data_IF_559029875100
#
_entry.id   IF_559029875100
#
_cell.length_a   1.000
_cell.length_b   1.000
_cell.length_c   1.000
_cell.angle_alpha   90.00
_cell.angle_beta   90.00
_cell.angle_gamma   90.00
#
_symmetry.space_group_name_H-M   'P 1'
#
loop_
_entity.id
_entity.type
_entity.pdbx_description
1 polymer ?
#
# COMPACT_ATOMS: atom_id res chain seq x y z
N UNK A 1 -32.65 -3.25 -37.00
CA UNK A 1 -32.24 -4.47 -36.25
C UNK A 1 -30.83 -4.84 -36.72
N UNK A 2 -29.95 -4.82 -36.27
CA UNK A 2 -28.35 -5.39 -36.82
C UNK A 2 -27.16 -5.55 -35.46
N UNK A 3 -28.07 -6.91 -34.33
CA UNK A 3 -26.72 -7.24 -33.64
C UNK A 3 -25.33 -7.66 -33.69
N UNK A 4 -24.80 -6.54 -33.67
CA UNK A 4 -22.83 -6.49 -33.37
C UNK A 4 -22.77 -7.83 -32.11
N UNK A 5 -22.24 -9.09 -32.21
CA UNK A 5 -21.16 -9.69 -32.00
C UNK A 5 -20.17 -9.23 -31.43
N UNK A 6 -19.82 -9.37 -30.31
CA UNK A 6 -18.42 -8.93 -29.38
C UNK A 6 -18.00 -10.17 -29.25
N UNK A 7 -16.57 -10.52 -30.39
CA UNK A 7 -15.56 -11.53 -30.38
C UNK A 7 -14.53 -11.03 -28.93
N UNK A 8 -14.97 -11.64 -27.87
CA UNK A 8 -13.71 -11.80 -26.25
C UNK A 8 -12.44 -12.08 -26.86
N UNK A 9 -11.17 -11.49 -27.01
CA UNK A 9 -9.71 -11.95 -26.47
C UNK A 9 -9.63 -12.69 -25.61
N UNK A 10 -9.29 -13.49 -25.34
CA UNK A 10 -8.22 -13.81 -24.07
C UNK A 10 -7.42 -14.63 -23.78
N UNK A 11 -6.00 -13.57 -23.56
CA UNK A 11 -5.15 -13.59 -23.76
C UNK A 11 -4.60 -14.49 -22.34
N UNK A 12 -4.39 -15.85 -22.70
CA UNK A 12 -3.52 -16.46 -21.24
C UNK A 12 -2.03 -16.87 -21.85
N UNK A 13 -1.18 -15.74 -20.43
CA UNK A 13 0.04 -15.99 -20.44
C UNK A 13 0.76 -17.29 -19.78
N UNK A 14 1.38 -17.82 -20.07
CA UNK A 14 1.97 -18.89 -19.27
C UNK A 14 3.61 -18.89 -19.36
N UNK A 15 4.04 -18.65 -18.36
CA UNK A 15 5.55 -18.99 -18.24
C UNK A 15 5.82 -20.66 -18.03
N UNK A 16 6.70 -20.62 -18.82
CA UNK A 16 7.55 -22.09 -18.89
C UNK A 16 8.78 -22.04 -18.74
N UNK A 17 9.23 -22.85 -17.67
CA UNK A 17 10.92 -22.98 -17.55
C UNK A 17 11.32 -24.08 -18.24
N UNK A 18 12.14 -23.52 -19.32
CA UNK A 18 13.38 -23.99 -20.33
C UNK A 18 14.92 -24.14 -18.90
N UNK A 19 14.87 -25.12 -18.35
CA UNK A 19 16.21 -25.50 -18.03
C UNK A 19 17.62 -24.85 -18.57
N UNK A 20 18.39 -24.39 -17.25
CA UNK A 20 19.93 -24.37 -17.24
C UNK A 20 20.00 -23.21 -17.55
N UNK A 21 20.38 -22.18 -16.60
CA UNK A 21 20.76 -20.93 -16.13
C UNK A 21 19.66 -19.61 -16.23
N UNK A 22 18.71 -19.55 -15.48
CA UNK A 22 18.16 -18.83 -15.05
C UNK A 22 17.32 -17.48 -15.92
N UNK A 23 17.06 -18.15 -17.18
CA UNK A 23 16.58 -16.96 -18.27
C UNK A 23 14.78 -17.55 -18.29
N UNK A 24 14.05 -16.58 -18.70
CA UNK A 24 12.45 -16.97 -18.45
C UNK A 24 11.83 -16.68 -19.74
N UNK A 25 11.34 -17.12 -20.67
CA UNK A 25 10.91 -16.65 -22.13
C UNK A 25 9.27 -16.71 -21.68
N UNK A 26 8.60 -15.47 -22.28
CA UNK A 26 7.15 -15.54 -22.25
C UNK A 26 6.78 -15.53 -23.82
N UNK A 27 5.92 -16.83 -24.05
CA UNK A 27 5.28 -17.00 -25.07
C UNK A 27 3.84 -17.24 -24.46
N UNK A 28 3.48 -16.03 -25.96
CA UNK A 28 1.83 -15.54 -26.28
C UNK A 28 1.41 -16.64 -26.94
N UNK A 29 0.82 -17.24 -26.94
CA UNK A 29 0.00 -17.47 -27.97
C UNK A 29 -1.74 -17.08 -27.97
N UNK A 30 -2.01 -17.14 -29.45
CA UNK A 30 -3.44 -16.73 -29.37
C UNK A 30 -4.37 -17.63 -29.82
N UNK A 31 -5.45 -18.14 -28.78
CA UNK A 31 -6.48 -19.01 -29.04
C UNK A 31 -7.83 -18.39 -29.70
N UNK A 32 -8.42 -18.02 -30.43
CA UNK A 32 -9.88 -18.24 -30.64
C UNK A 32 -10.90 -19.18 -30.55
N UNK A 33 -11.61 -19.31 -29.13
CA UNK A 33 -12.62 -20.27 -29.10
C UNK A 33 -13.92 -19.95 -29.77
N UNK A 34 -14.00 -20.86 -30.22
CA UNK A 34 -16.03 -21.11 -30.64
C UNK A 34 -16.38 -21.84 -29.81
N UNK A 35 -16.87 -21.64 -29.07
CA UNK A 35 -18.16 -22.80 -28.19
C UNK A 35 -19.41 -23.17 -28.96
N UNK A 36 -18.80 -25.05 -28.97
CA UNK A 36 -20.15 -25.42 -28.92
C UNK A 36 -20.26 -26.85 -28.39
N UNK A 37 -21.10 -27.51 -27.76
CA UNK A 37 -21.19 -28.73 -26.90
C UNK A 37 -21.13 -30.17 -27.72
N UNK A 38 -20.15 -30.68 -27.13
CA UNK A 38 -20.71 -32.28 -26.85
C UNK A 38 -19.11 -33.58 -26.53
N UNK A 39 -19.68 -34.62 -25.61
CA UNK A 39 -18.74 -35.16 -25.20
C UNK A 39 -18.82 -36.83 -25.52
N UNK A 40 -18.14 -37.82 -25.75
CA UNK A 40 -16.85 -38.20 -25.98
C UNK A 40 -16.95 -39.55 -26.55
N UNK A 41 -15.18 -40.01 -27.11
CA UNK A 41 -15.09 -41.44 -26.94
C UNK A 41 -13.36 -41.36 -27.15
N UNK A 42 -13.20 -42.49 -26.53
CA UNK A 42 -11.98 -43.49 -26.65
C UNK A 42 -10.55 -43.62 -27.58
N UNK A 43 -9.67 -44.43 -26.86
CA UNK A 43 -8.44 -45.15 -27.83
C UNK A 43 -7.28 -44.28 -28.12
N UNK A 44 -6.56 -44.43 -26.94
CA UNK A 44 -5.09 -45.87 -26.61
C UNK A 44 -4.30 -45.56 -28.08
N UNK A 45 -2.78 -45.99 -28.06
CA UNK A 45 -1.67 -46.76 -28.62
C UNK A 45 -0.73 -45.67 -29.21
N UNK A 46 0.88 -45.53 -29.52
CA UNK A 46 1.55 -46.80 -28.73
C UNK A 46 2.95 -45.77 -29.52
N UNK A 47 4.16 -46.15 -28.26
CA UNK A 47 5.17 -46.74 -29.08
C UNK A 47 6.24 -45.78 -30.06
N UNK A 48 7.50 -46.16 -29.83
CA UNK A 48 8.93 -46.50 -30.51
C UNK A 48 9.73 -45.26 -30.40
N UNK A 49 11.26 -45.65 -30.49
CA UNK A 49 11.95 -46.25 -29.98
C UNK A 49 13.44 -45.87 -29.60
N UNK A 50 14.31 -46.65 -28.67
CA UNK A 50 15.45 -46.17 -28.74
C UNK A 50 16.76 -46.14 -29.81
N UNK A 51 17.61 -45.11 -29.80
CA UNK A 51 19.07 -45.73 -29.97
C UNK A 51 20.14 -45.32 -29.24
N UNK A 52 21.11 -46.14 -28.59
CA UNK A 52 21.75 -45.96 -27.93
C UNK A 52 23.48 -45.60 -27.88
N UNK A 53 24.11 -45.14 -27.01
CA UNK A 53 25.46 -45.05 -26.88
C UNK A 53 26.32 -43.58 -27.19
N UNK A 54 27.02 -43.06 -26.61
CA UNK A 54 28.48 -43.54 -25.86
C UNK A 54 29.15 -42.34 -25.21
N UNK A 55 30.45 -42.64 -24.33
CA UNK A 55 31.10 -41.25 -23.65
C UNK A 55 31.90 -41.13 -23.98
N UNK A 56 32.24 -39.39 -23.58
CA UNK A 56 33.76 -38.62 -23.49
C UNK A 56 33.95 -37.84 -22.67
N UNK A 57 35.14 -38.13 -22.21
CA UNK A 57 35.76 -37.54 -20.85
C UNK A 57 35.81 -36.10 -20.75
N UNK A 58 36.34 -36.13 -19.42
CA UNK A 58 36.43 -34.89 -18.58
C UNK A 58 37.83 -34.07 -19.08
N UNK A 59 37.91 -32.82 -19.02
CA UNK A 59 39.59 -32.25 -18.78
C UNK A 59 39.10 -30.55 -18.47
N UNK A 60 39.86 -30.05 -17.08
CA UNK A 60 39.75 -29.22 -16.37
C UNK A 60 40.28 -27.63 -16.99
N UNK A 61 38.79 -26.57 -16.39
CA UNK A 61 39.67 -25.01 -16.59
C UNK A 61 40.41 -24.89 -15.41
N UNK A 62 41.27 -24.71 -16.15
CA UNK A 62 42.11 -23.39 -15.48
C UNK A 62 41.89 -22.33 -14.97
N UNK A 63 42.21 -21.44 -13.28
CA UNK A 63 41.89 -20.60 -13.31
C UNK A 63 43.35 -19.83 -13.34
N UNK A 64 43.08 -18.44 -13.78
CA UNK A 64 44.37 -17.45 -13.66
C UNK A 64 44.01 -16.82 -13.13
N UNK A 65 45.04 -16.63 -12.10
CA UNK A 65 45.17 -15.25 -11.24
C UNK A 65 45.87 -14.12 -11.53
N UNK A 66 45.20 -12.64 -11.47
CA UNK A 66 46.32 -11.65 -11.76
C UNK A 66 46.66 -11.08 -10.40
N UNK A 67 47.40 -10.40 -10.37
CA UNK A 67 48.12 -9.55 -8.99
C UNK A 67 47.56 -7.91 -9.18
N UNK A 68 47.41 -7.21 -7.75
CA UNK A 68 46.99 -6.02 -7.74
C UNK A 68 47.99 -4.76 -8.67
N UNK A 69 47.62 -3.50 -8.94
CA UNK A 69 48.11 -2.73 -9.63
C UNK A 69 48.13 -1.12 -8.02
N UNK A 70 49.14 -0.81 -7.56
CA UNK A 70 50.13 -0.02 -6.94
C UNK A 70 48.80 1.46 -7.23
N UNK A 71 48.37 2.44 -6.07
CA UNK A 71 47.53 3.48 -6.86
C UNK A 71 48.78 4.52 -6.65
N UNK A 72 48.24 5.29 -7.60
CA UNK A 72 49.16 6.98 -7.46
C UNK A 72 48.79 8.09 -6.84
N UNK A 73 49.78 9.09 -6.49
CA UNK A 73 50.13 10.09 -5.54
C UNK A 73 48.82 11.20 -6.29
N UNK A 74 47.86 11.87 -5.37
CA UNK A 74 47.52 13.00 -5.27
C UNK A 74 48.41 14.49 -5.06
N UNK A 75 48.15 15.42 -5.89
CA UNK A 75 48.51 16.43 -5.90
C UNK A 75 47.44 17.85 -6.46
N UNK A 76 47.18 18.34 -5.84
CA UNK A 76 46.04 19.06 -5.80
C UNK A 76 46.20 20.42 -6.79
N UNK A 77 45.59 20.53 -7.96
CA UNK A 77 45.67 21.66 -8.96
C UNK A 77 43.91 22.42 -8.64
N UNK A 78 43.71 23.38 -7.93
CA UNK A 78 42.35 24.38 -8.36
C UNK A 78 41.98 24.86 -9.62
N UNK A 79 41.06 24.40 -10.24
CA UNK A 79 40.40 25.25 -11.42
C UNK A 79 38.67 25.43 -10.96
N UNK A 80 38.44 26.52 -11.02
CA UNK A 80 37.04 26.86 -11.02
C UNK A 80 36.28 26.08 -12.17
N UNK A 81 34.95 25.83 -11.92
CA UNK A 81 33.86 25.17 -13.08
C UNK A 81 33.34 26.66 -13.32
N UNK A 82 33.04 26.88 -14.53
CA UNK A 82 31.66 27.77 -14.95
C UNK A 82 30.52 27.44 -15.11
N UNK A 83 29.57 27.66 -14.04
CA UNK A 83 28.08 27.03 -14.14
C UNK A 83 27.27 27.90 -15.29
N UNK A 84 27.38 26.88 -16.07
CA UNK A 84 26.25 27.39 -16.88
C UNK A 84 25.02 27.69 -16.81
N UNK A 85 24.06 28.71 -16.95
CA UNK A 85 23.11 29.13 -16.39
C UNK A 85 21.68 28.10 -16.88
N UNK A 86 21.10 27.39 -16.25
CA UNK A 86 19.61 27.06 -16.10
C UNK A 86 18.93 27.65 -16.33
N UNK A 87 18.34 27.90 -17.49
CA UNK A 87 16.91 28.46 -17.90
C UNK A 87 15.86 28.54 -16.84
N UNK A 88 15.78 29.68 -16.03
CA UNK A 88 14.89 29.81 -14.86
C UNK A 88 13.03 29.83 -16.21
N UNK A 89 12.33 28.43 -15.65
CA UNK A 89 11.06 28.67 -16.14
C UNK A 89 10.44 29.79 -15.27
N UNK A 90 9.74 31.21 -15.67
CA UNK A 90 9.03 32.06 -15.16
C UNK A 90 7.67 31.21 -14.69
N UNK A 91 7.70 31.14 -13.48
CA UNK A 91 6.49 30.30 -12.49
C UNK A 91 5.67 31.77 -11.80
N UNK A 92 4.79 32.21 -13.09
CA UNK A 92 3.98 33.72 -12.76
C UNK A 92 3.86 33.81 -11.42
N UNK A 93 3.94 34.60 -10.48
CA UNK A 93 3.57 35.36 -9.21
C UNK A 93 2.20 35.17 -9.55
N UNK A 94 1.73 33.89 -8.26
CA UNK A 94 0.33 34.69 -7.95
C UNK A 94 0.23 35.69 -6.95
N UNK A 95 -1.13 36.00 -6.91
CA UNK A 95 -1.37 37.13 -5.91
C UNK A 95 -1.29 36.66 -4.50
N UNK A 96 -0.05 36.99 -3.81
CA UNK A 96 0.30 36.59 -2.29
C UNK A 96 -0.62 37.09 -1.50
N UNK A 97 -1.82 37.58 -2.06
CA UNK A 97 -2.99 38.14 -0.71
C UNK A 97 -3.62 36.50 -0.99
N UNK A 98 -4.23 36.29 -2.68
CA UNK A 98 -4.81 34.94 -2.09
C UNK A 98 -4.33 33.70 -1.71
N UNK A 99 -3.08 33.28 -1.87
CA UNK A 99 -2.76 32.54 -1.85
C UNK A 99 -3.21 32.16 0.04
N UNK A 100 -2.31 33.36 0.75
CA UNK A 100 -2.87 34.13 2.09
C UNK A 100 -4.04 33.52 2.67
N UNK A 101 -4.69 34.14 1.84
CA UNK A 101 -6.46 33.78 2.20
C UNK A 101 -6.56 32.40 2.45
N UNK A 102 -6.32 31.19 0.58
CA UNK A 102 -6.81 29.89 0.85
C UNK A 102 -6.37 29.31 2.26
N UNK A 103 -4.86 29.73 2.44
CA UNK A 103 -4.48 29.12 3.62
C UNK A 103 -4.83 28.92 4.80
N UNK A 104 -5.11 29.76 5.49
CA UNK A 104 -6.45 30.47 6.96
C UNK A 104 -7.55 30.17 6.31
N UNK A 105 -8.31 29.99 5.02
CA UNK A 105 -9.60 29.15 5.34
C UNK A 105 -8.98 27.63 5.40
N UNK A 106 -8.26 27.04 4.15
CA UNK A 106 -8.14 25.31 5.02
C UNK A 106 -7.65 25.01 6.34
N UNK A 107 -6.94 25.92 6.58
CA UNK A 107 -6.45 25.62 8.60
C UNK A 107 -7.77 25.99 9.21
N UNK A 108 -8.75 26.86 8.71
CA UNK A 108 -9.56 27.45 10.20
C UNK A 108 -11.19 26.37 9.67
N UNK A 109 -11.27 25.47 8.26
CA UNK A 109 -11.43 24.43 8.41
C UNK A 109 -11.55 23.33 8.68
N UNK A 110 -10.12 23.10 8.68
CA UNK A 110 -9.38 21.53 9.09
C UNK A 110 -9.57 21.44 10.36
N UNK A 111 -9.36 22.95 11.28
CA UNK A 111 -9.87 22.62 12.98
C UNK A 111 -11.06 22.24 12.94
N UNK A 112 -11.95 22.33 12.73
CA UNK A 112 -13.82 22.69 13.23
C UNK A 112 -14.01 21.39 12.02
N UNK A 113 -13.24 20.71 11.07
CA UNK A 113 -13.77 19.39 10.49
C UNK A 113 -14.22 18.46 11.28
N UNK A 114 -15.20 17.51 11.25
CA UNK A 114 -15.38 16.38 12.23
C UNK A 114 -14.66 15.46 11.44
N UNK A 115 -13.95 14.56 12.14
CA UNK A 115 -13.26 13.38 12.42
C UNK A 115 -12.91 12.82 13.61
N UNK A 116 -12.80 11.24 13.22
CA UNK A 116 -12.19 10.07 14.22
C UNK A 116 -11.23 10.72 14.91
N UNK A 117 -11.51 10.40 16.49
CA UNK A 117 -10.62 10.89 17.58
C UNK A 117 -8.99 10.00 16.83
N UNK A 118 -8.01 10.24 17.20
CA UNK A 118 -6.98 10.43 16.40
C UNK A 118 -6.74 8.89 17.00
N UNK A 119 -7.07 8.18 18.23
CA UNK A 119 -6.98 6.54 18.15
C UNK A 119 -7.60 5.56 17.32
N UNK A 120 -9.04 5.81 17.13
CA UNK A 120 -9.89 5.48 16.54
C UNK A 120 -9.42 5.19 15.09
N UNK A 121 -8.70 6.54 14.45
CA UNK A 121 -7.90 6.43 13.11
C UNK A 121 -6.47 6.04 12.85
N UNK A 122 -5.73 5.44 13.57
CA UNK A 122 -5.03 4.85 14.40
C UNK A 122 -5.42 3.62 13.89
N UNK A 123 -6.64 3.28 14.49
CA UNK A 123 -6.74 1.68 15.08
C UNK A 123 -7.47 1.24 13.55
N UNK A 124 -7.63 2.40 12.65
CA UNK A 124 -8.74 1.88 11.51
C UNK A 124 -8.21 1.88 10.27
N UNK A 125 -6.92 2.87 10.74
CA UNK A 125 -5.72 2.47 9.55
C UNK A 125 -4.93 1.11 9.36
N UNK A 126 -4.89 0.73 10.54
CA UNK A 126 -3.96 -0.55 10.91
C UNK A 126 -4.79 -1.84 10.71
N UNK A 127 -5.88 -1.96 11.11
CA UNK A 127 -7.02 -3.00 10.52
C UNK A 127 -6.69 -3.21 9.18
N UNK A 128 -7.14 -1.71 8.59
CA UNK A 128 -7.42 -1.75 6.85
C UNK A 128 -5.84 -1.79 6.36
N UNK A 129 -4.64 -2.22 6.67
CA UNK A 129 -3.72 -2.06 6.37
C UNK A 129 -2.94 -3.30 6.34
N UNK A 130 -2.48 -3.98 4.94
CA UNK A 130 -1.94 -5.50 4.95
C UNK A 130 -0.56 -5.73 4.40
N UNK A 131 0.31 -4.55 4.51
CA UNK A 131 1.60 -4.38 4.63
C UNK A 131 2.58 -3.51 4.90
N UNK A 132 3.34 -3.44 5.94
CA UNK A 132 4.52 -2.44 6.64
C UNK A 132 5.88 -2.83 6.39
N UNK A 133 5.75 -2.21 7.43
CA UNK A 133 7.90 -2.06 7.09
C UNK A 133 8.53 -2.53 8.72
N UNK A 134 9.05 -3.94 8.84
CA UNK A 134 9.27 -4.03 9.87
C UNK A 134 10.41 -4.40 10.46
N UNK A 135 10.43 -3.40 11.73
CA UNK A 135 12.01 -3.49 11.93
C UNK A 135 12.55 -4.68 12.93
N UNK A 136 13.47 -4.73 12.74
CA UNK A 136 14.51 -6.16 14.63
C UNK A 136 15.40 -5.93 14.35
N UNK A 137 16.01 -6.73 15.66
CA UNK A 137 17.52 -6.66 15.56
C UNK A 137 18.32 -7.66 15.23
N UNK A 138 19.09 -6.63 14.38
CA UNK A 138 19.85 -8.63 13.06
C UNK A 138 20.79 -9.31 14.23
N UNK A 139 20.43 -10.48 14.23
CA UNK A 139 21.11 -11.37 14.50
C UNK A 139 22.39 -11.65 13.96
N UNK A 140 22.64 -11.35 12.96
CA UNK A 140 23.72 -11.94 11.91
C UNK A 140 24.47 -10.25 12.34
N UNK A 141 24.11 -9.54 12.00
CA UNK A 141 25.02 -8.24 12.15
C UNK A 141 25.03 -7.37 13.97
N UNK A 142 25.69 -7.65 15.07
CA UNK A 142 25.62 -7.35 16.06
C UNK A 142 25.77 -5.85 16.16
N UNK A 143 24.34 -5.10 17.05
CA UNK A 143 24.44 -3.72 17.50
C UNK A 143 23.41 -2.78 16.27
N UNK A 144 23.07 -3.53 14.60
CA UNK A 144 22.44 -3.03 13.65
C UNK A 144 20.96 -3.57 13.67
N UNK A 145 20.20 -2.62 13.31
CA UNK A 145 18.84 -3.01 13.38
C UNK A 145 18.31 -3.42 11.86
N UNK A 146 17.27 -4.19 11.74
CA UNK A 146 17.44 -4.62 10.14
C UNK A 146 15.93 -4.32 9.97
N UNK A 147 15.56 -3.77 8.25
CA UNK A 147 14.35 -3.57 8.03
C UNK A 147 13.90 -4.70 7.00
N UNK A 148 12.58 -4.93 6.94
CA UNK A 148 11.92 -5.99 5.62
C UNK A 148 10.78 -6.03 5.79
N UNK A 149 9.96 -5.59 4.52
CA UNK A 149 8.67 -5.93 3.91
C UNK A 149 8.00 -7.14 4.29
N UNK A 150 7.04 -6.63 4.76
CA UNK A 150 6.18 -8.00 5.87
C UNK A 150 4.57 -7.42 5.36
N UNK A 151 3.73 -8.36 5.11
CA UNK A 151 2.40 -8.62 5.11
C UNK A 151 2.03 -9.01 6.11
N UNK A 152 0.67 -8.38 6.74
CA UNK A 152 0.49 -8.31 8.25
C UNK A 152 -1.58 -8.19 8.05
N UNK A 153 -1.92 -9.12 9.09
CA UNK A 153 -3.51 -8.85 9.20
C UNK A 153 -3.29 -8.16 10.59
N UNK A 154 -4.51 -7.57 11.06
CA UNK A 154 -4.73 -7.71 12.71
C UNK A 154 -5.64 -8.37 13.31
N UNK A 155 -5.76 -8.90 14.25
CA UNK A 155 -6.54 -9.31 15.09
C UNK A 155 -7.93 -8.37 15.62
N UNK A 156 -8.48 -9.23 16.17
CA UNK A 156 -9.74 -8.25 16.71
C UNK A 156 -9.58 -6.96 17.64
N UNK A 157 -7.94 -7.84 18.43
CA UNK A 157 -7.54 -6.15 19.52
C UNK A 157 -6.39 -5.89 18.72
N UNK A 158 -6.58 -5.84 17.59
CA UNK A 158 -5.33 -5.06 16.88
C UNK A 158 -4.22 -5.17 17.07
N UNK A 159 -3.36 -6.23 16.90
CA UNK A 159 -2.22 -6.91 16.80
C UNK A 159 -2.16 -7.34 15.74
N UNK A 160 -1.18 -6.93 15.28
CA UNK A 160 -0.31 -7.42 14.14
C UNK A 160 -0.21 -8.96 14.16
N UNK A 161 -0.99 -9.96 13.02
CA UNK A 161 -0.59 -10.93 12.73
C UNK A 161 0.65 -10.93 11.27
N UNK A 162 1.68 -11.96 11.46
CA UNK A 162 2.68 -11.93 10.16
C UNK A 162 2.85 -13.65 10.14
N UNK A 163 2.81 -13.92 8.90
CA UNK A 163 3.03 -15.30 8.57
C UNK A 163 4.67 -15.22 8.20
N UNK A 164 5.37 -16.18 9.05
CA UNK A 164 6.89 -15.80 8.26
C UNK A 164 7.56 -17.22 8.36
N UNK A 165 8.08 -16.80 7.12
CA UNK A 165 9.24 -18.66 7.18
C UNK A 165 10.18 -18.60 7.80
N UNK A 166 10.80 -19.59 8.18
CA UNK A 166 11.87 -19.58 8.82
C UNK A 166 13.03 -19.55 8.32
N UNK A 167 13.18 -19.85 6.77
CA UNK A 167 14.09 -19.19 6.23
C UNK A 167 14.57 -17.83 5.80
N UNK A 168 13.63 -17.09 6.19
CA UNK A 168 13.20 -15.64 6.50
C UNK A 168 14.63 -14.46 7.38
N UNK A 169 15.28 -13.77 7.14
CA UNK A 169 16.22 -13.17 8.27
C UNK A 169 14.96 -12.31 9.34
N UNK A 170 14.41 -11.91 9.22
CA UNK A 170 13.48 -11.12 10.35
C UNK A 170 13.39 -12.23 11.00
N UNK A 171 12.40 -13.64 10.55
CA UNK A 171 12.19 -14.85 11.54
C UNK A 171 13.52 -14.76 12.47
N UNK A 172 14.82 -15.14 12.07
CA UNK A 172 15.92 -15.33 13.18
C UNK A 172 16.09 -14.44 13.95
N UNK A 173 15.69 -13.41 13.83
CA UNK A 173 15.73 -11.90 14.05
C UNK A 173 15.05 -12.49 14.94
N UNK A 174 13.77 -12.31 15.15
CA UNK A 174 13.15 -11.95 16.09
C UNK A 174 12.67 -13.48 16.77
N UNK A 175 13.16 -14.41 16.74
CA UNK A 175 13.52 -15.57 17.33
C UNK A 175 14.85 -15.45 18.66
N UNK A 176 16.40 -14.08 18.38
CA UNK A 176 16.90 -14.25 18.83
C UNK A 176 16.34 -12.78 20.00
N UNK A 177 15.39 -12.28 19.21
CA UNK A 177 14.71 -11.10 20.21
C UNK A 177 13.64 -10.75 19.98
N UNK A 178 12.41 -10.97 20.36
CA UNK A 178 11.09 -10.66 19.77
C UNK A 178 10.62 -8.76 19.94
N UNK A 179 12.12 -8.19 20.54
CA UNK A 179 11.76 -6.31 19.93
C UNK A 179 11.42 -6.28 18.74
N UNK A 180 9.97 -5.77 17.87
CA UNK A 180 10.02 -4.85 16.98
C UNK A 180 9.62 -4.00 16.88
N UNK A 181 9.40 -3.46 15.73
CA UNK A 181 8.49 -2.17 15.45
C UNK A 181 8.01 -2.34 14.20
N UNK A 182 6.54 -2.18 13.90
CA UNK A 182 5.81 -2.06 12.37
C UNK A 182 5.47 -0.67 12.11
N UNK A 183 6.16 -0.23 11.17
CA UNK A 183 5.56 0.76 10.38
C UNK A 183 4.78 0.83 9.50
N UNK A 184 3.74 1.53 9.20
CA UNK A 184 2.95 1.36 8.25
C UNK A 184 2.63 2.79 7.86
N UNK A 185 2.10 3.23 6.25
CA UNK A 185 2.09 4.44 6.06
C UNK A 185 0.76 4.30 5.21
N UNK A 186 0.06 5.30 5.40
CA UNK A 186 -1.55 5.05 4.40
C UNK A 186 -1.26 5.29 3.54
N UNK A 187 -0.56 6.09 2.79
CA UNK A 187 -0.09 6.53 1.45
C UNK A 187 1.37 6.22 1.43
N UNK A 188 1.72 5.41 1.03
CA UNK A 188 3.32 5.55 0.87
C UNK A 188 4.26 6.32 0.14
N UNK A 189 3.78 6.53 -1.10
CA UNK A 189 3.98 7.41 -1.92
C UNK A 189 3.62 9.24 -1.79
N UNK A 190 3.00 9.29 -0.24
CA UNK A 190 2.80 10.53 0.44
C UNK A 190 3.20 11.23 1.42
N UNK A 191 4.33 11.65 1.73
CA UNK A 191 5.31 11.77 2.86
C UNK A 191 4.53 12.67 3.74
N UNK A 192 3.46 13.16 3.62
CA UNK A 192 3.03 13.99 4.56
C UNK A 192 1.36 13.72 4.74
N UNK A 193 1.66 11.96 4.84
CA UNK A 193 0.26 11.35 5.23
C UNK A 193 0.60 10.85 6.52
N UNK A 194 -0.05 10.06 7.13
CA UNK A 194 -0.24 9.50 8.24
C UNK A 194 0.65 8.66 8.39
N UNK A 195 1.73 8.07 8.93
CA UNK A 195 2.51 7.44 9.34
C UNK A 195 2.60 6.95 10.77
N UNK A 196 2.40 5.34 11.12
CA UNK A 196 2.04 4.51 12.16
C UNK A 196 3.40 3.53 12.63
N UNK A 197 3.95 3.85 13.56
CA UNK A 197 4.86 3.10 14.59
C UNK A 197 4.80 2.16 15.73
N UNK A 198 3.91 0.87 15.42
CA UNK A 198 3.70 0.10 16.51
C UNK A 198 4.67 -0.80 16.43
N UNK A 199 5.39 -0.45 18.12
CA UNK A 199 6.14 -1.35 18.75
C UNK A 199 5.77 -2.35 19.77
N UNK A 200 6.65 -3.55 19.94
CA UNK A 200 5.64 -4.31 20.47
C UNK A 200 6.56 -5.64 20.50
N UNK A 201 6.42 -6.45 21.51
CA UNK A 201 6.72 -8.17 20.94
C UNK A 201 6.24 -9.06 20.32
N UNK A 202 6.83 -9.36 19.42
CA UNK A 202 6.71 -10.63 18.46
C UNK A 202 6.67 -12.21 19.34
N UNK A 203 5.07 -12.74 19.23
CA UNK A 203 4.93 -13.99 20.39
C UNK A 203 4.35 -14.52 19.33
N UNK A 204 5.20 -16.22 19.12
CA UNK A 204 4.47 -17.23 18.35
C UNK A 204 3.01 -17.58 18.65
N UNK A 205 2.47 -17.89 17.83
CA UNK A 205 0.76 -17.92 18.46
C UNK A 205 0.86 -19.61 18.50
N UNK A 206 -0.30 -19.84 19.57
CA UNK A 206 -0.38 -20.88 20.14
C UNK A 206 -0.88 -22.28 19.10
N UNK A 207 -0.88 -23.30 19.17
CA UNK A 207 -1.54 -23.97 18.32
C UNK A 207 -2.75 -24.00 18.29
N UNK A 208 -3.40 -23.93 19.26
CA UNK A 208 -5.15 -24.02 19.19
C UNK A 208 -5.35 -22.63 19.12
N UNK A 209 -5.23 -21.40 18.60
CA UNK A 209 -5.17 -20.04 17.91
C UNK A 209 -4.75 -19.91 16.55
N UNK A 210 -3.98 -20.62 16.14
CA UNK A 210 -3.81 -20.52 15.07
C UNK A 210 -5.08 -20.86 13.62
N UNK A 211 -5.74 -21.90 14.03
CA UNK A 211 -7.15 -22.07 13.15
C UNK A 211 -7.61 -20.33 12.69
N UNK A 212 -7.84 -19.56 14.19
CA UNK A 212 -8.58 -18.32 13.90
C UNK A 212 -7.97 -17.16 13.41
N UNK A 213 -6.44 -17.67 13.98
CA UNK A 213 -5.30 -16.36 13.38
C UNK A 213 -4.99 -16.65 11.89
N UNK A 214 -5.14 -17.74 11.48
CA UNK A 214 -5.32 -17.97 9.88
C UNK A 214 -6.05 -17.66 9.02
N UNK A 215 -7.88 -17.11 10.04
CA UNK A 215 -8.59 -17.20 9.32
C UNK A 215 -8.22 -15.62 9.11
N UNK A 216 -8.38 -14.85 10.03
CA UNK A 216 -7.74 -13.60 10.38
C UNK A 216 -7.21 -13.51 8.98
N UNK A 217 -5.85 -14.06 8.90
CA UNK A 217 -4.96 -13.23 7.74
C UNK A 217 -5.23 -13.45 6.30
N UNK A 218 -5.82 -14.33 6.14
CA UNK A 218 -6.36 -14.78 4.84
C UNK A 218 -7.37 -13.51 4.80
N UNK A 219 -8.35 -13.73 5.21
CA UNK A 219 -9.70 -12.75 5.10
C UNK A 219 -8.67 -11.25 4.53
N UNK A 220 -7.63 -10.79 4.71
CA UNK A 220 -6.77 -9.90 4.12
C UNK A 220 -5.86 -10.59 3.08
N UNK A 221 -5.81 -11.79 3.02
CA UNK A 221 -4.72 -12.49 1.80
C UNK A 221 -4.98 -13.19 1.54
N UNK A 222 -6.34 -13.66 0.76
CA UNK A 222 -6.88 -14.49 -0.21
C UNK A 222 -6.06 -15.39 -0.77
N UNK A 223 -5.10 -15.00 -1.43
CA UNK A 223 -4.51 -15.71 -2.08
C UNK A 223 -2.85 -16.28 -1.42
N UNK A 224 -2.72 -16.05 0.32
CA UNK A 224 -1.54 -16.54 0.88
C UNK A 224 -1.45 -18.13 1.02
N UNK A 225 -1.65 -18.92 -0.11
CA UNK A 225 -1.14 -20.46 -0.14
C UNK A 225 -0.23 -21.02 0.41
N UNK A 226 0.67 -20.13 0.42
CA UNK A 226 2.22 -20.19 1.00
C UNK A 226 1.91 -20.77 3.05
N UNK A 227 1.17 -20.31 3.37
CA UNK A 227 1.35 -20.01 4.68
C UNK A 227 0.79 -21.36 5.73
N UNK A 228 0.70 -22.10 4.88
CA UNK A 228 0.00 -23.72 5.32
C UNK A 228 1.52 -24.56 5.01
N UNK A 229 2.82 -24.18 4.44
CA UNK A 229 3.93 -25.15 4.39
C UNK A 229 4.69 -25.24 5.53
N UNK A 230 5.33 -26.13 5.40
CA UNK A 230 5.61 -26.59 6.92
C UNK A 230 6.88 -25.69 7.49
N UNK A 231 7.41 -25.05 6.51
CA UNK A 231 8.81 -23.69 6.88
C UNK A 231 7.76 -22.41 7.46
N UNK A 232 6.72 -22.00 7.16
CA UNK A 232 5.64 -20.87 7.74
C UNK A 232 4.87 -21.17 9.10
N UNK A 233 5.05 -20.16 9.82
CA UNK A 233 4.34 -19.88 11.03
C UNK A 233 3.84 -18.26 11.41
N UNK A 234 3.01 -18.23 11.79
CA UNK A 234 2.36 -17.48 12.66
C UNK A 234 2.75 -17.02 13.83
N UNK A 235 2.98 -15.26 13.60
CA UNK A 235 3.46 -14.67 14.63
C UNK A 235 2.76 -13.64 15.29
N UNK A 236 2.39 -13.07 16.24
CA UNK A 236 1.68 -12.05 16.81
C UNK A 236 2.51 -10.80 17.60
N UNK A 237 2.59 -9.76 16.84
CA UNK A 237 3.13 -8.70 17.58
C UNK A 237 2.52 -8.25 18.68
N UNK A 238 2.42 -8.56 19.82
CA UNK A 238 1.68 -7.84 21.06
C UNK A 238 2.16 -6.40 21.26
N UNK A 239 1.31 -5.40 21.01
CA UNK A 239 1.49 -3.75 21.26
C UNK A 239 2.06 -3.03 22.24
N UNK A 240 3.13 -2.68 22.42
CA UNK A 240 3.55 -2.06 23.94
C UNK A 240 2.96 -0.46 23.77
N UNK A 241 3.54 0.08 22.49
CA UNK A 241 3.16 1.69 22.21
C UNK A 241 2.66 1.53 20.65
N UNK A 242 1.82 2.56 19.97
CA UNK A 242 1.47 2.82 19.03
C UNK A 242 1.47 4.51 18.87
N UNK A 243 2.75 4.63 17.93
CA UNK A 243 3.02 6.13 17.53
C UNK A 243 2.49 6.22 16.14
N UNK A 244 1.92 7.81 15.71
CA UNK A 244 2.10 8.28 14.89
C UNK A 244 2.49 9.71 14.45
N UNK A 245 3.23 9.79 13.24
CA UNK A 245 3.16 11.01 12.58
C UNK A 245 2.49 11.43 11.39
N UNK A 246 1.73 12.82 11.20
CA UNK A 246 1.14 13.47 10.24
C UNK A 246 1.29 14.38 9.59
N UNK A 247 1.30 14.99 8.84
CA UNK A 247 1.95 16.39 7.97
C UNK A 247 3.14 16.66 8.23
N UNK A 248 3.99 15.58 8.27
CA UNK A 248 5.22 15.90 7.90
C UNK A 248 5.66 16.92 7.05
N UNK A 249 6.63 17.85 6.81
CA UNK A 249 6.95 19.32 5.96
C UNK A 249 5.78 20.04 5.74
N UNK A 250 4.49 20.01 6.89
CA UNK A 250 3.39 20.83 6.19
C UNK A 250 3.03 21.76 8.15
N UNK A 251 1.97 22.66 7.44
CA UNK A 251 2.07 23.45 8.92
C UNK A 251 0.71 22.77 9.60
N UNK A 252 0.50 22.08 9.48
CA UNK A 252 -0.25 20.69 10.09
C UNK A 252 -0.27 19.23 10.48
N UNK A 253 1.78 19.85 11.26
CA UNK A 253 2.03 18.38 11.80
C UNK A 253 1.53 18.17 13.10
N UNK A 254 1.20 16.81 12.96
CA UNK A 254 0.39 15.88 13.94
C UNK A 254 1.18 15.42 14.82
N UNK A 255 1.82 14.40 16.02
CA UNK A 255 2.05 13.47 16.39
C UNK A 255 1.49 12.99 17.40
N UNK A 256 1.79 11.73 17.59
CA UNK A 256 1.07 11.26 19.63
C UNK A 256 1.99 9.86 19.59
N UNK A 257 0.85 9.95 20.88
CA UNK A 257 1.35 8.11 20.92
C UNK A 257 0.20 7.44 22.27
N UNK A 258 0.09 6.07 21.84
CA UNK A 258 -1.15 5.07 22.29
C UNK A 258 -0.43 4.56 23.04
N UNK A 259 -1.04 4.13 24.50
CA UNK A 259 -0.37 2.67 25.40
C UNK A 259 -1.57 1.79 24.44
N UNK A 260 -1.07 0.23 25.26
CA UNK A 260 -1.72 -1.02 24.35
C UNK A 260 -3.45 -0.70 24.87
N UNK A 261 -3.65 -0.29 26.17
CA UNK A 261 -4.77 -0.38 26.64
C UNK A 261 -6.13 0.79 26.51
N UNK A 262 -5.19 1.82 25.86
CA UNK A 262 -6.02 2.75 24.87
C UNK A 262 -6.42 2.21 23.61
N UNK A 263 -5.32 1.67 22.53
CA UNK A 263 -5.39 1.08 21.21
C UNK A 263 -5.68 -0.05 21.12
N UNK A 264 -6.33 -0.75 22.40
CA UNK A 264 -7.02 -1.98 22.52
C UNK A 264 -8.23 -1.67 22.48
N UNK A 265 -8.54 -0.66 22.87
CA UNK A 265 -10.37 -0.40 23.52
C UNK A 265 -10.86 0.46 22.36
N UNK A 266 -10.06 1.24 21.50
CA UNK A 266 -10.49 1.81 20.40
C UNK A 266 -11.21 0.80 19.49
N UNK A 267 -11.92 1.27 18.64
CA UNK A 267 -12.77 0.70 17.57
C UNK A 267 -12.38 0.82 16.51
N UNK A 268 -12.42 0.13 15.68
CA UNK A 268 -12.64 -0.05 13.87
C UNK A 268 -13.42 1.02 13.61
N UNK A 269 -13.40 1.77 12.48
CA UNK A 269 -14.26 2.42 11.69
C UNK A 269 -15.38 1.29 10.62
N UNK A 270 -16.11 1.30 11.23
CA UNK A 270 -16.62 0.00 10.09
C UNK A 270 -17.34 0.57 8.85
N UNK A 271 -17.01 1.75 8.49
CA UNK A 271 -17.45 2.63 7.16
C UNK A 271 -16.25 2.51 6.03
N UNK A 272 -14.95 2.84 6.69
CA UNK A 272 -13.62 2.65 6.20
C UNK A 272 -13.59 1.15 4.86
N UNK A 273 -13.64 0.07 5.65
CA UNK A 273 -13.82 -0.88 4.59
C UNK A 273 -14.27 -0.45 3.11
N UNK A 274 -15.20 0.08 2.96
CA UNK A 274 -15.71 0.95 1.92
C UNK A 274 -14.97 1.74 0.93
N UNK A 275 -13.86 1.93 1.32
CA UNK A 275 -13.24 3.21 0.99
C UNK A 275 -12.71 3.16 -0.40
N UNK A 276 -12.08 2.11 -0.65
CA UNK A 276 -11.59 1.48 -2.34
C UNK A 276 -13.11 1.52 -2.95
N UNK A 277 -13.85 0.54 -3.06
CA UNK A 277 -15.12 0.87 -4.08
C UNK A 277 -15.89 2.57 -3.99
N UNK A 278 -15.57 2.68 -2.81
CA UNK A 278 -16.05 4.02 -3.11
C UNK A 278 -15.46 5.33 -3.95
N UNK A 279 -14.29 5.69 -3.32
CA UNK A 279 -12.86 6.27 -3.89
C UNK A 279 -12.66 6.44 -5.28
N UNK A 280 -12.69 5.03 -5.72
CA UNK A 280 -12.00 4.40 -7.11
C UNK A 280 -13.60 5.30 -7.85
N UNK A 281 -14.94 4.92 -7.77
CA UNK A 281 -16.03 4.79 -8.71
C UNK A 281 -15.94 6.22 -8.40
N UNK A 282 -15.94 7.31 -7.07
CA UNK A 282 -15.83 8.60 -7.16
C UNK A 282 -15.50 9.38 -7.96
N UNK A 283 -14.22 8.99 -8.04
CA UNK A 283 -13.05 9.75 -8.61
C UNK A 283 -12.77 9.59 -9.68
N UNK A 284 -13.05 8.48 -10.36
CA UNK A 284 -13.41 7.92 -12.26
C UNK A 284 -14.66 8.58 -12.55
N UNK A 285 -15.64 8.47 -12.11
CA UNK A 285 -17.00 9.07 -12.51
C UNK A 285 -17.72 9.98 -12.00
N UNK A 286 -16.96 10.79 -11.10
CA UNK A 286 -17.50 11.96 -10.62
C UNK A 286 -16.82 12.98 -10.13
N UNK A 287 -15.18 13.20 -10.30
CA UNK A 287 -14.67 14.03 -10.04
C UNK A 287 -15.27 15.20 -9.71
N UNK A 288 -16.21 15.34 -10.93
CA UNK A 288 -16.58 17.06 -11.03
C UNK A 288 -17.71 17.72 -9.61
N UNK A 289 -18.39 16.66 -9.65
CA UNK A 289 -19.51 16.24 -8.40
C UNK A 289 -18.50 16.45 -7.03
N UNK A 290 -17.48 15.39 -6.94
CA UNK A 290 -16.60 16.04 -5.41
C UNK A 290 -15.77 17.25 -5.56
N UNK A 291 -15.71 17.85 -6.71
CA UNK A 291 -15.18 19.22 -6.75
C UNK A 291 -16.15 20.20 -5.80
N UNK A 292 -17.88 20.08 -6.52
CA UNK A 292 -18.22 21.08 -6.41
C UNK A 292 -18.91 20.98 -4.58
N UNK A 293 -18.88 19.46 -4.62
CA UNK A 293 -19.30 19.34 -3.07
C UNK A 293 -18.35 19.97 -1.65
N UNK A 294 -16.59 20.16 -2.39
CA UNK A 294 -15.53 20.72 -1.76
C UNK A 294 -15.34 22.25 -1.52
N UNK A 295 -16.28 22.75 -2.59
CA UNK A 295 -16.21 24.35 -3.15
C UNK A 295 -17.56 24.72 -2.09
N UNK A 296 -18.27 23.83 -1.78
CA UNK A 296 -19.49 24.41 -1.44
C UNK A 296 -19.25 24.23 -0.04
N UNK A 297 -18.86 22.89 0.87
CA UNK A 297 -18.88 23.06 2.07
C UNK A 297 -17.70 23.44 2.63
N UNK A 298 -16.67 24.03 2.11
CA UNK A 298 -15.38 24.63 2.48
C UNK A 298 -15.45 25.94 2.31
N UNK A 299 -16.30 26.48 1.36
CA UNK A 299 -16.21 27.43 0.68
C UNK A 299 -14.23 28.11 -0.17
N UNK A 300 -13.06 26.83 -0.37
CA UNK A 300 -12.26 27.07 -0.71
C UNK A 300 -12.41 26.93 -2.09
N UNK A 301 -11.75 27.44 -3.15
CA UNK A 301 -12.05 27.49 -4.68
C UNK A 301 -11.14 26.49 -5.29
N UNK A 302 -11.42 25.70 -4.87
CA UNK A 302 -10.49 24.35 -5.54
C UNK A 302 -10.54 23.80 -7.09
N UNK A 303 -9.44 23.84 -7.65
CA UNK A 303 -9.54 23.66 -9.13
C UNK A 303 -9.50 22.46 -9.22
N UNK A 304 -9.67 21.47 -8.87
CA UNK A 304 -9.21 19.59 -8.41
C UNK A 304 -9.65 19.41 -7.31
N UNK A 305 -9.83 17.84 -6.75
CA UNK A 305 -10.60 17.31 -5.81
C UNK A 305 -10.43 15.68 -6.08
N UNK A 306 -9.76 14.68 -5.32
CA UNK A 306 -9.41 13.72 -5.28
C UNK A 306 -9.84 12.78 -4.33
N UNK A 307 -10.66 12.81 -3.78
CA UNK A 307 -10.47 11.30 -2.79
C UNK A 307 -10.23 10.25 -2.41
N UNK A 308 -9.39 10.25 -1.23
CA UNK A 308 -8.29 9.59 -0.91
C UNK A 308 -8.77 8.51 0.26
N UNK A 309 -9.59 8.71 1.43
CA UNK A 309 -10.27 7.85 2.53
C UNK A 309 -11.54 8.05 2.84
N UNK A 310 -12.22 7.25 3.41
CA UNK A 310 -13.80 7.66 4.22
C UNK A 310 -13.59 6.76 5.47
N UNK A 311 -14.59 7.44 6.11
CA UNK A 311 -14.99 6.82 7.39
C UNK A 311 -16.45 6.90 7.69
N UNK A 312 -16.82 6.68 8.42
CA UNK A 312 -18.38 7.46 9.20
C UNK A 312 -18.76 8.61 9.53
N UNK A 313 -17.77 9.72 9.40
CA UNK A 313 -17.99 10.62 9.84
C UNK A 313 -17.79 11.74 8.94
N UNK A 314 -16.82 10.94 7.47
CA UNK A 314 -16.79 12.19 6.17
C UNK A 314 -15.47 11.61 5.28
N UNK A 315 -15.06 12.04 4.33
CA UNK A 315 -13.94 11.67 3.43
C UNK A 315 -12.69 12.76 3.41
N UNK A 316 -11.60 12.09 3.42
CA UNK A 316 -10.64 13.36 2.98
C UNK A 316 -10.50 13.50 1.49
N UNK A 317 -10.21 14.61 1.18
CA UNK A 317 -9.85 14.98 -0.13
C UNK A 317 -8.18 15.44 -0.52
N UNK A 318 -7.65 14.71 -1.49
CA UNK A 318 -6.39 15.98 -1.89
C UNK A 318 -7.02 17.10 -3.11
N UNK A 319 -7.06 17.70 -2.50
CA UNK A 319 -7.52 19.45 -3.35
C UNK A 319 -5.88 19.97 -3.92
N UNK A 320 -6.48 20.68 -4.96
CA UNK A 320 -5.71 21.62 -6.12
C UNK A 320 -6.01 23.11 -5.75
N UNK A 321 -5.71 24.18 -6.00
CA UNK A 321 -5.80 25.17 -5.69
C UNK A 321 -4.86 26.25 -5.89
N UNK A 322 -5.06 27.13 -7.50
CA UNK A 322 -3.37 27.89 -7.88
C UNK A 322 -2.00 27.31 -8.38
N UNK A 323 -2.19 25.71 -8.39
CA UNK A 323 -1.01 25.13 -8.40
C UNK A 323 -0.62 24.33 -7.19
N UNK A 324 -0.97 24.61 -5.70
CA UNK A 324 -0.68 24.59 -4.40
C UNK A 324 -1.89 22.62 -4.41
N UNK A 325 -0.99 22.09 -4.04
CA UNK A 325 -1.91 20.69 -3.22
C UNK A 325 -1.85 21.16 -1.67
N UNK A 326 -3.20 20.37 -1.60
CA UNK A 326 -2.95 20.12 0.17
C UNK A 326 -4.23 19.10 0.24
N UNK A 327 -4.44 18.67 1.43
CA UNK A 327 -5.01 17.56 2.05
C UNK A 327 -6.84 18.56 2.70
N UNK A 328 -8.06 18.13 2.58
CA UNK A 328 -9.10 18.87 3.23
C UNK A 328 -10.14 17.67 3.60
N UNK A 329 -10.83 17.67 5.00
CA UNK A 329 -11.34 17.04 5.52
C UNK A 329 -12.71 17.60 4.90
N UNK A 330 -13.76 16.53 4.55
CA UNK A 330 -14.68 16.96 4.27
C UNK A 330 -15.77 16.26 5.18
N UNK A 331 -16.66 16.88 5.86
CA UNK A 331 -17.32 16.04 7.09
C UNK A 331 -18.78 15.62 6.48
N UNK A 332 -19.65 14.79 6.95
CA UNK A 332 -20.84 14.36 6.41
C UNK A 332 -21.65 15.18 7.61
N UNK A 333 -23.02 15.55 6.82
CA UNK A 333 -23.92 16.52 7.65
C UNK A 333 -24.04 15.29 9.33
N UNK A 334 -23.80 14.18 9.15
CA UNK A 334 -24.37 13.77 10.05
C UNK A 334 -23.81 12.04 9.81
N UNK A 335 -23.95 11.27 10.88
CA UNK A 335 -22.70 10.09 10.85
C UNK A 335 -23.39 8.42 9.67
N UNK A 336 -22.96 8.77 9.27
CA UNK A 336 -22.84 7.52 8.59
C UNK A 336 -23.37 6.32 8.89
N UNK A 337 -24.32 5.36 8.53
CA UNK A 337 -24.80 4.11 9.26
C UNK A 337 -24.05 3.07 8.69
N UNK A 338 -24.18 2.97 7.71
CA UNK A 338 -23.42 1.83 6.89
C UNK A 338 -23.46 2.29 4.62
N UNK A 339 -23.33 1.10 4.11
CA UNK A 339 -22.78 1.82 2.74
C UNK A 339 -23.31 2.59 1.74
N UNK A 340 -24.77 2.08 1.64
CA UNK A 340 -26.12 3.05 1.51
C UNK A 340 -26.18 4.25 1.82
N UNK A 341 -26.22 4.13 2.95
CA UNK A 341 -26.17 5.85 3.60
C UNK A 341 -25.30 6.31 3.30
N UNK A 342 -23.81 6.02 2.92
CA UNK A 342 -22.78 7.10 2.89
C UNK A 342 -22.83 7.57 1.56
N UNK A 343 -23.76 6.67 0.12
CA UNK A 343 -24.69 7.31 -1.02
C UNK A 343 -25.30 8.36 -0.95
N UNK A 344 -26.28 8.15 -0.18
CA UNK A 344 -27.12 8.82 0.50
C UNK A 344 -27.07 10.11 0.86
N UNK A 345 -25.99 10.48 1.70
CA UNK A 345 -25.01 11.86 2.37
C UNK A 345 -24.13 12.33 0.69
N UNK A 346 -23.42 11.68 0.39
CA UNK A 346 -22.88 12.69 -1.00
C UNK A 346 -23.82 12.72 -1.55
N UNK A 347 -25.09 12.12 -1.56
CA UNK A 347 -25.74 12.71 -2.78
C UNK A 347 -26.51 14.16 -2.28
N UNK A 348 -26.67 13.66 -0.60
CA UNK A 348 -27.36 15.12 -0.06
C UNK A 348 -26.66 16.37 -0.20
N UNK A 349 -25.45 16.09 0.26
CA UNK A 349 -24.36 17.39 -0.04
C UNK A 349 -23.71 17.43 -1.53
N UNK A 350 -24.28 17.28 -2.42
CA UNK A 350 -24.19 17.34 -3.93
C UNK A 350 -25.23 18.05 -4.27
N UNK A 351 -26.82 18.00 -3.72
CA UNK A 351 -27.92 18.32 -4.15
C UNK A 351 -27.87 20.10 -3.54
N UNK A 352 -27.60 20.00 -2.24
CA UNK A 352 -26.94 20.99 -1.65
C UNK A 352 -26.15 22.58 -2.53
N UNK A 353 -25.22 21.65 -2.88
CA UNK A 353 -24.02 22.39 -3.72
C UNK A 353 -24.37 22.74 -5.31
N UNK A 354 -25.52 22.05 -5.60
CA UNK A 354 -26.03 22.33 -6.99
C UNK A 354 -27.30 23.71 -6.46
N UNK A 355 -27.98 23.67 -5.60
CA UNK A 355 -28.74 24.25 -5.13
C UNK A 355 -28.37 25.93 -4.74
N UNK A 356 -27.23 26.35 -4.79
CA UNK A 356 -26.72 27.29 -4.37
C UNK A 356 -25.87 27.96 -6.03
N UNK A 357 -25.18 27.03 -6.89
CA UNK A 357 -24.35 27.32 -8.24
C UNK A 357 -25.84 27.98 -9.64
N UNK A 358 -27.15 27.82 -8.90
CA UNK A 358 -28.65 27.51 -9.61
C UNK A 358 -29.32 29.55 -9.41
#
# INVERSE_FOLDING_TARGET
MRLRKRVFEIVKEEVRWTGGRGQYSVVREKQAKMMTLASPCSSSLSLLTRVNGGPLLLSPLRFRFCPPSRPPKLSPLLRPLSMAASSAQTVSPGDPKSEVDVFQLVQAHQEKAARLPPVEEIRTVLDCSVRGMLSTLSHKIDGYPSGSMVDFACDADGSPILAISSLAYHSKDLLANPKCSLLVARDPEDRTDLVITLHGDAVSVPEKDTESVRAAYLSKHPNAFWVDFGDFQFVRIEPKAVRYVSGVATALLGSGEFTREEFKAAKVDPIAQFTKPVTSHMNRDHAEDTKLIVRHWTSIPVDSAYMLDLDSLGFSVKATCQGSNFKLRIPFPRQAADRKDVKTLVVEMLEAAKAQDS
#
